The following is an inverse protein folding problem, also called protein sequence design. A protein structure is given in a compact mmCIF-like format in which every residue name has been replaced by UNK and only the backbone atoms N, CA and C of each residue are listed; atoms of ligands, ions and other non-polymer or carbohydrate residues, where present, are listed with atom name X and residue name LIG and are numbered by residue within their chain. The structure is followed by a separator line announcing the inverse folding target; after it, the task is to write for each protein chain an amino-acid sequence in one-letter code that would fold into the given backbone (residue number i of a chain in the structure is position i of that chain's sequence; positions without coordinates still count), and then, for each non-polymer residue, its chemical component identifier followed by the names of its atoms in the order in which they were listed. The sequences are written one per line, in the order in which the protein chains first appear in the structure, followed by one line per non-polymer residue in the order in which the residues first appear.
data_IF_188115234537
#
_entry.id   IF_188115234537
#
_cell.length_a   1.000
_cell.length_b   1.000
_cell.length_c   1.000
_cell.angle_alpha   90.00
_cell.angle_beta   90.00
_cell.angle_gamma   90.00
#
_symmetry.space_group_name_H-M   'P 1'
#
loop_
_entity.id
_entity.type
_entity.pdbx_description
1 polymer ?
#
# COMPACT_ATOMS: atom_id res chain seq x y z
N UNK A 1 -1.93 -21.35 -7.59
CA UNK A 1 -1.31 -21.25 -6.46
C UNK A 1 -0.07 -20.60 -6.45
N UNK A 2 -0.01 -19.33 -6.65
CA UNK A 2 0.81 -18.47 -6.10
C UNK A 2 0.44 -17.38 -5.82
N UNK A 3 -0.81 -16.57 -5.97
CA UNK A 3 -1.69 -15.60 -5.11
C UNK A 3 -1.61 -15.71 -3.78
N UNK A 4 -1.88 -17.46 -3.11
CA UNK A 4 -2.07 -17.55 -1.58
C UNK A 4 -0.92 -17.24 -0.63
N UNK A 5 0.27 -17.54 -1.11
CA UNK A 5 1.11 -17.17 -0.36
C UNK A 5 2.30 -15.56 -0.33
N UNK A 6 1.15 -14.92 -1.64
CA UNK A 6 1.54 -13.22 -1.34
C UNK A 6 0.39 -12.70 -0.41
N UNK A 7 -0.95 -12.73 -0.65
CA UNK A 7 -1.89 -12.94 0.31
C UNK A 7 -1.05 -13.11 1.85
N UNK A 8 -1.00 -13.75 2.05
CA UNK A 8 -0.79 -14.36 4.10
C UNK A 8 0.13 -13.29 4.24
N UNK A 9 1.48 -12.96 3.78
CA UNK A 9 2.48 -12.40 3.91
C UNK A 9 2.27 -10.72 3.99
N UNK A 10 1.61 -9.98 3.09
CA UNK A 10 0.95 -9.17 3.17
C UNK A 10 -0.01 -8.39 4.18
N UNK A 11 -0.78 -9.64 4.48
CA UNK A 11 -2.13 -9.47 5.30
C UNK A 11 -1.13 -8.81 6.94
N UNK A 12 -0.26 -10.10 6.97
CA UNK A 12 0.74 -10.02 8.29
C UNK A 12 1.62 -8.73 8.73
N UNK A 13 2.16 -8.30 7.32
CA UNK A 13 2.70 -6.91 7.21
C UNK A 13 1.46 -5.97 7.84
N UNK A 14 0.86 -5.75 6.70
CA UNK A 14 -0.68 -4.55 7.38
C UNK A 14 -0.94 -4.48 9.02
N UNK A 15 -0.94 -5.67 9.59
CA UNK A 15 -1.03 -5.94 10.82
C UNK A 15 0.21 -5.23 11.64
N UNK A 16 1.10 -5.58 11.30
CA UNK A 16 2.35 -4.59 11.86
C UNK A 16 2.46 -3.29 11.74
N UNK A 17 2.15 -2.60 10.54
CA UNK A 17 1.95 -1.44 9.97
C UNK A 17 0.90 -0.72 10.84
N UNK A 18 -0.47 -1.29 11.41
CA UNK A 18 -1.15 -1.21 12.15
C UNK A 18 -1.09 -1.05 13.81
N UNK A 19 -0.10 -1.55 14.12
CA UNK A 19 0.48 -1.79 15.35
C UNK A 19 1.32 -0.57 15.93
N UNK A 20 2.06 -0.11 14.90
CA UNK A 20 2.98 1.52 14.32
C UNK A 20 2.53 2.69 14.39
N UNK A 21 1.76 2.47 13.24
CA UNK A 21 0.95 3.73 12.84
C UNK A 21 -0.53 3.91 13.38
N UNK A 22 -0.79 4.02 14.28
CA UNK A 22 -2.45 3.99 14.58
C UNK A 22 -3.80 4.15 13.69
N UNK A 23 -3.25 4.27 12.33
CA UNK A 23 -4.08 4.52 10.99
C UNK A 23 -4.65 2.99 10.49
N UNK A 24 -6.07 3.41 10.57
CA UNK A 24 -7.31 1.73 10.07
C UNK A 24 -6.40 1.24 8.91
N UNK A 25 -6.94 -0.10 8.98
CA UNK A 25 -6.02 -0.88 8.18
C UNK A 25 -6.64 -0.92 6.78
N UNK A 26 -7.61 0.00 6.66
CA UNK A 26 -8.68 0.09 5.33
C UNK A 26 -7.80 1.38 4.79
N UNK A 27 -7.16 1.89 4.97
CA UNK A 27 -6.06 3.12 4.58
C UNK A 27 -4.78 2.54 4.05
N UNK A 28 -4.51 1.60 4.79
CA UNK A 28 -3.32 0.80 4.00
C UNK A 28 -4.07 -0.09 2.93
N UNK A 29 -4.69 -0.76 2.97
CA UNK A 29 -4.96 -1.61 1.72
C UNK A 29 -5.72 -0.58 0.58
N UNK A 30 -5.93 0.38 0.36
CA UNK A 30 -6.44 1.50 -0.67
C UNK A 30 -4.91 2.19 -1.08
N UNK A 31 -4.15 2.13 -0.35
CA UNK A 31 -2.40 2.39 -0.56
C UNK A 31 -1.87 1.42 -1.43
N UNK A 32 -2.40 0.18 -1.32
CA UNK A 32 -1.97 -1.39 -1.77
C UNK A 32 -2.48 -1.10 -3.17
N UNK A 33 -3.86 -1.21 -3.43
CA UNK A 33 -4.69 -1.17 -4.44
C UNK A 33 -4.44 -0.08 -5.87
N UNK A 34 -3.54 1.19 -4.81
CA UNK A 34 -3.22 2.45 -5.99
C UNK A 34 -2.04 1.77 -6.57
N UNK A 35 -1.01 1.51 -5.50
CA UNK A 35 -0.13 1.08 -6.24
C UNK A 35 0.18 0.04 -6.82
N UNK A 36 -0.25 -0.82 -6.88
CA UNK A 36 -0.68 -2.18 -7.90
C UNK A 36 -1.56 -1.81 -8.63
N UNK A 37 -2.30 -0.43 -9.21
CA UNK A 37 -2.80 -0.33 -10.52
C UNK A 37 -1.90 0.04 -11.02
N UNK A 38 -1.33 1.17 -10.78
CA UNK A 38 0.25 1.60 -11.36
C UNK A 38 1.68 0.23 -11.63
N UNK A 39 1.64 -0.84 -10.87
CA UNK A 39 2.77 -1.73 -11.40
C UNK A 39 1.98 -2.60 -12.39
N UNK A 40 0.42 -2.77 -12.85
CA UNK A 40 0.07 -3.45 -13.91
C UNK A 40 0.38 -2.72 -15.19
N UNK A 41 -0.36 -1.17 -14.94
CA UNK A 41 -0.33 -0.20 -16.18
C UNK A 41 0.50 0.76 -15.33
N UNK A 42 1.53 0.99 -16.05
CA UNK A 42 2.44 2.34 -15.62
C UNK A 42 2.40 3.32 -16.27
N UNK A 43 1.17 3.47 -16.95
CA UNK A 43 0.96 5.30 -17.44
C UNK A 43 -0.49 5.69 -16.37
N UNK A 44 -0.87 4.93 -15.50
CA UNK A 44 -2.13 4.92 -13.79
C UNK A 44 -1.11 5.20 -13.00
N UNK A 45 0.35 4.99 -13.03
CA UNK A 45 0.85 4.65 -11.83
C UNK A 45 0.95 6.50 -11.25
N UNK A 46 0.23 5.78 -9.74
CA UNK A 46 -0.30 6.89 -8.82
C UNK A 46 1.24 7.25 -8.28
N UNK A 47 2.01 8.51 -7.89
CA UNK A 47 2.48 8.92 -7.08
C UNK A 47 2.29 9.69 -5.87
N UNK A 48 2.83 10.00 -4.64
CA UNK A 48 2.30 10.16 -3.60
C UNK A 48 1.11 10.97 -3.36
N UNK A 49 1.72 12.19 -4.12
CA UNK A 49 0.60 13.78 -3.73
C UNK A 49 -0.76 12.38 -4.24
N UNK A 50 -0.65 11.94 -5.50
CA UNK A 50 -2.22 11.13 -6.31
C UNK A 50 -2.49 10.58 -4.98
N UNK A 51 -2.00 10.14 -4.36
CA UNK A 51 -2.67 8.70 -3.52
C UNK A 51 -3.75 9.36 -2.67
N UNK A 52 -2.07 10.78 -1.84
CA UNK A 52 -3.17 11.12 -0.99
C UNK A 52 -3.97 12.15 -1.73
N UNK A 53 -4.63 12.68 -2.63
CA UNK A 53 -5.16 13.44 -3.27
C UNK A 53 -6.56 12.31 -3.02
N UNK A 54 -6.34 10.85 -3.77
CA UNK A 54 -7.15 10.14 -3.91
C UNK A 54 -7.59 9.49 -2.38
N UNK A 55 -6.86 9.83 -1.42
CA UNK A 55 -7.35 9.36 0.39
C UNK A 55 -8.34 10.69 0.57
N UNK A 56 -8.04 11.80 0.86
CA UNK A 56 -8.84 13.40 0.77
C UNK A 56 -10.10 12.65 0.37
N UNK A 57 -10.41 12.62 -1.17
CA UNK A 57 -11.72 12.13 -2.01
C UNK A 57 -12.59 11.39 -1.43
N UNK A 58 -12.19 10.04 -0.73
CA UNK A 58 -12.51 9.18 0.36
C UNK A 58 -13.14 9.80 1.03
N UNK A 59 -12.55 11.36 2.18
CA UNK A 59 -13.00 11.81 3.12
C UNK A 59 -14.50 12.50 2.60
N UNK A 60 -14.27 12.93 1.69
CA UNK A 60 -15.32 13.56 0.60
C UNK A 60 -16.85 13.00 0.60
N UNK A 61 -16.10 11.52 0.41
CA UNK A 61 -17.16 10.56 -0.14
C UNK A 61 -17.74 9.73 1.58
N UNK A 62 -17.03 10.17 2.73
CA UNK A 62 -18.11 9.92 4.02
C UNK A 62 -17.55 8.26 3.44
N UNK A 63 -16.17 7.70 2.97
CA UNK A 63 -15.90 6.53 3.48
C UNK A 63 -14.64 6.38 4.43
N UNK A 64 -13.72 7.50 4.80
CA UNK A 64 -12.43 7.92 5.96
C UNK A 64 -13.09 9.25 6.84
N UNK A 65 -12.42 9.05 7.84
CA UNK A 65 -12.36 10.50 8.58
C UNK A 65 -11.13 11.41 8.24
N UNK A 66 -11.26 12.31 8.55
CA UNK A 66 -9.63 13.01 8.00
C UNK A 66 -8.20 13.11 8.95
N UNK A 67 -8.74 12.92 10.11
CA UNK A 67 -8.01 11.90 10.91
C UNK A 67 -7.25 10.69 11.04
N UNK A 68 -7.64 9.92 9.66
CA UNK A 68 -7.75 8.38 9.26
C UNK A 68 -6.85 8.79 7.88
N UNK A 69 -6.39 9.90 8.19
CA UNK A 69 -5.31 10.32 6.46
C UNK A 69 -3.88 10.72 6.95
N UNK A 70 -3.21 9.47 6.23
CA UNK A 70 -1.85 10.17 6.76
C UNK A 70 -0.92 11.06 5.84
N UNK A 71 0.08 11.56 6.76
CA UNK A 71 0.83 12.68 6.51
C UNK A 71 1.71 12.31 5.13
N UNK A 72 2.09 13.18 4.13
CA UNK A 72 2.68 12.70 2.83
C UNK A 72 3.51 11.82 3.02
N UNK A 73 4.76 12.12 4.14
CA UNK A 73 5.73 11.89 4.20
C UNK A 73 6.02 10.42 4.92
N UNK A 74 4.49 10.38 5.33
CA UNK A 74 4.24 8.85 6.17
C UNK A 74 3.94 7.64 4.42
N UNK A 75 3.02 8.00 3.85
CA UNK A 75 2.82 7.73 2.43
C UNK A 75 4.08 7.34 1.95
N UNK A 76 5.24 8.07 1.09
CA UNK A 76 6.67 7.83 1.26
C UNK A 76 7.44 7.11 1.90
N UNK A 77 7.21 6.87 2.99
CA UNK A 77 8.05 5.84 3.96
C UNK A 77 7.09 4.82 3.50
N UNK A 78 5.90 4.69 3.28
CA UNK A 78 5.58 3.28 3.31
C UNK A 78 6.01 2.82 1.64
N UNK A 79 5.62 3.33 0.38
CA UNK A 79 5.86 3.37 -0.30
C UNK A 79 7.21 2.79 -0.71
N UNK A 80 8.20 3.34 -0.35
CA UNK A 80 9.40 3.02 -0.21
C UNK A 80 9.74 1.79 0.28
N UNK A 81 9.24 1.04 1.43
CA UNK A 81 9.27 -0.73 2.09
C UNK A 81 8.53 -1.11 1.52
N UNK A 82 7.72 -0.79 0.77
CA UNK A 82 6.33 -1.99 -0.13
C UNK A 82 7.05 -1.96 -0.77
N UNK A 83 7.77 -1.15 -1.88
CA UNK A 83 8.23 -1.39 -3.23
C UNK A 83 9.49 -2.10 -3.04
N UNK A 84 10.81 -1.74 -1.77
CA UNK A 84 11.45 -2.86 -1.27
C UNK A 84 11.04 -4.16 -1.53
N UNK A 85 10.50 -4.58 -0.36
CA UNK A 85 10.28 -5.42 -0.04
C UNK A 85 9.31 -6.32 -1.32
N UNK A 86 8.42 -5.70 -2.02
CA UNK A 86 8.18 -6.48 -3.46
C UNK A 86 9.34 -7.19 -4.05
N UNK A 87 9.84 -5.79 -4.59
CA UNK A 87 11.71 -6.37 -5.24
C UNK A 87 12.51 -7.61 -4.60
N UNK A 88 12.73 -7.33 -3.26
CA UNK A 88 13.05 -8.62 -2.61
C UNK A 88 12.23 -9.66 -2.76
N UNK A 89 11.25 -9.91 -2.87
CA UNK A 89 10.19 -10.93 -2.96
C UNK A 89 10.35 -11.99 -4.58
N UNK A 90 10.23 -10.70 -5.32
CA UNK A 90 10.48 -11.13 -6.78
C UNK A 90 11.62 -11.69 -7.28
N UNK A 91 12.68 -10.96 -6.75
CA UNK A 91 14.22 -11.56 -6.54
C UNK A 91 14.47 -12.86 -5.58
N UNK A 92 13.67 -13.54 -4.37
CA UNK A 92 13.71 -14.65 -3.79
C UNK A 92 13.15 -15.69 -4.92
N UNK A 93 11.55 -15.27 -5.16
CA UNK A 93 10.61 -16.13 -6.44
C UNK A 93 11.67 -16.40 -7.77
N UNK A 94 12.45 -15.83 -7.98
CA UNK A 94 13.32 -15.95 -9.13
C UNK A 94 14.66 -17.12 -9.01
N UNK A 95 15.04 -17.27 -7.95
CA UNK A 95 16.01 -17.55 -7.47
C UNK A 95 15.68 -19.38 -6.96
N UNK A 96 14.17 -19.30 -6.90
CA UNK A 96 13.57 -20.79 -6.36
C UNK A 96 13.27 -21.51 -8.01
N UNK A 97 13.76 -20.42 -9.32
CA UNK A 97 13.62 -21.35 -10.25
C UNK A 97 14.49 -22.44 -11.10
#
# INVERSE_FOLDING_TARGET
MIQDDISENQENQNIIWNSTYEFPLEVWKLLEEYFLEGDVDKSKRFTTTTMLENLRNKVEERELDEEEIPKLQTIQGWISRYSAQHRQKMAKMSLVR
#
